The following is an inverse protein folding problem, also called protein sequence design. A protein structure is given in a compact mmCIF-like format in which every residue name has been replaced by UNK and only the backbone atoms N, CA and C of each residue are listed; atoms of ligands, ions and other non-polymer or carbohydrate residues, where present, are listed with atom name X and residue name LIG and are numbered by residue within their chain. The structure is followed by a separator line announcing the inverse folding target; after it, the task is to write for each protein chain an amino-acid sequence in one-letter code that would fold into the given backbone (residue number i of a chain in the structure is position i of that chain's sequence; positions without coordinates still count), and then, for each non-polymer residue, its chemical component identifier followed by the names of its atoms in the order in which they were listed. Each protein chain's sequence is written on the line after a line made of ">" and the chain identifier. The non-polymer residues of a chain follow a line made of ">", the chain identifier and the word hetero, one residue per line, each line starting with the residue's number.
data_IF_658436033570
#
_entry.id   IF_658436033570
#
_cell.length_a   1.000
_cell.length_b   1.000
_cell.length_c   1.000
_cell.angle_alpha   90.00
_cell.angle_beta   90.00
_cell.angle_gamma   90.00
#
_symmetry.space_group_name_H-M   'P 1'
#
loop_
_entity.id
_entity.type
_entity.pdbx_description
1 polymer ?
#
# COMPACT_ATOMS: atom_id res chain seq x y z
N UNK A 1 -11.77 -14.89 -17.12
CA UNK A 1 -11.11 -14.04 -15.89
C UNK A 1 -11.89 -15.21 -14.96
N UNK A 2 -10.67 -15.85 -13.75
CA UNK A 2 -11.11 -16.37 -12.52
C UNK A 2 -11.51 -15.34 -11.31
N UNK A 3 -12.29 -15.77 -10.43
CA UNK A 3 -12.28 -15.01 -9.45
C UNK A 3 -11.15 -15.67 -8.60
N UNK A 4 -9.63 -14.84 -8.64
CA UNK A 4 -8.99 -14.53 -7.83
C UNK A 4 -7.46 -13.81 -8.50
N UNK A 5 -7.59 -13.38 -9.54
CA UNK A 5 -6.71 -12.78 -10.23
C UNK A 5 -7.09 -11.45 -10.02
N UNK A 6 -6.15 -10.87 -8.48
CA UNK A 6 -6.22 -9.78 -7.98
C UNK A 6 -5.01 -9.39 -9.04
N UNK A 7 -5.66 -8.05 -10.45
CA UNK A 7 -4.79 -7.43 -11.02
C UNK A 7 -4.33 -6.73 -9.96
N UNK A 8 -2.75 -6.12 -10.29
CA UNK A 8 -2.16 -4.66 -9.81
C UNK A 8 -2.69 -3.83 -10.79
N UNK A 9 -3.08 -3.01 -10.04
CA UNK A 9 -4.26 -1.76 -10.57
C UNK A 9 -2.88 -0.62 -9.83
N UNK A 10 -2.76 0.39 -10.68
CA UNK A 10 -1.96 1.53 -10.32
C UNK A 10 -2.97 2.53 -9.64
N UNK A 11 -2.07 3.42 -8.75
CA UNK A 11 -2.72 4.06 -7.77
C UNK A 11 -3.41 5.27 -8.83
N UNK A 12 -2.97 5.12 -10.21
CA UNK A 12 -3.04 6.42 -11.02
C UNK A 12 -4.86 5.34 -11.92
N UNK A 13 -5.14 4.53 -11.87
CA UNK A 13 -6.11 3.72 -12.37
C UNK A 13 -7.41 3.83 -11.21
N UNK A 14 -6.89 4.38 -10.25
CA UNK A 14 -8.57 4.86 -8.75
C UNK A 14 -7.82 6.37 -9.35
N UNK A 15 -9.66 7.19 -9.23
CA UNK A 15 -10.02 8.27 -9.37
C UNK A 15 -9.63 8.93 -8.63
N UNK A 16 -8.17 8.74 -7.84
CA UNK A 16 -7.75 9.48 -6.51
C UNK A 16 -7.14 10.42 -7.29
N UNK A 17 -6.46 12.11 -5.38
CA UNK A 17 -6.37 12.71 -5.69
C UNK A 17 -4.29 12.45 -6.04
N UNK A 18 -3.81 13.11 -7.17
CA UNK A 18 -2.35 13.17 -7.29
C UNK A 18 -1.32 12.39 -5.86
N UNK A 19 -1.84 13.51 -4.79
CA UNK A 19 -1.19 13.51 -3.42
C UNK A 19 -1.56 12.09 -2.90
N UNK A 20 -2.09 12.04 -3.22
CA UNK A 20 -2.72 10.13 -2.45
C UNK A 20 -1.86 9.07 -3.17
N UNK A 21 -1.97 9.44 -4.77
CA UNK A 21 -1.05 8.85 -5.87
C UNK A 21 0.36 8.56 -4.69
N UNK A 22 1.01 10.03 -4.93
CA UNK A 22 2.23 9.88 -4.28
C UNK A 22 2.57 9.34 -3.15
N UNK A 23 1.77 9.51 -2.58
CA UNK A 23 2.03 8.39 -1.15
C UNK A 23 1.72 7.45 -0.93
N UNK A 24 0.61 6.43 -2.17
CA UNK A 24 0.91 5.51 -2.09
C UNK A 24 2.16 4.90 -2.99
N UNK A 25 2.55 5.41 -3.83
CA UNK A 25 3.39 5.07 -4.69
C UNK A 25 4.93 5.22 -3.41
N UNK A 26 5.24 6.29 -2.60
CA UNK A 26 6.11 6.41 -1.81
C UNK A 26 6.04 5.01 -0.69
N UNK A 27 5.04 4.88 0.13
CA UNK A 27 4.97 3.65 0.67
C UNK A 27 4.75 2.41 0.11
N UNK A 28 4.30 2.35 -1.14
CA UNK A 28 5.10 0.50 -1.70
C UNK A 28 6.59 0.91 -2.05
N UNK A 29 7.17 2.19 -2.26
CA UNK A 29 8.28 2.16 -2.70
C UNK A 29 9.37 1.54 -1.01
N UNK A 30 8.47 2.19 -0.04
CA UNK A 30 9.50 2.06 1.20
C UNK A 30 9.19 -0.04 1.52
N UNK A 31 8.04 0.02 1.51
CA UNK A 31 8.01 -1.85 1.40
C UNK A 31 8.38 -2.39 0.35
N UNK A 32 8.49 -2.36 -0.85
CA UNK A 32 9.79 -2.81 -1.77
C UNK A 32 11.33 -2.54 -1.39
N UNK A 33 12.04 -1.68 -0.64
CA UNK A 33 12.85 -1.56 -0.26
C UNK A 33 13.42 -2.08 1.03
N UNK A 34 11.91 -2.64 1.77
CA UNK A 34 12.31 -3.51 2.64
C UNK A 34 12.55 -5.34 1.89
N UNK A 35 11.61 -5.44 0.35
CA UNK A 35 11.92 -6.98 0.02
C UNK A 35 13.46 -6.97 -0.73
N UNK A 36 13.88 -7.68 0.11
CA UNK A 36 15.56 -8.08 -0.29
C UNK A 36 15.27 -8.87 -1.34
N UNK A 37 15.30 -8.83 -2.48
CA UNK A 37 15.14 -9.31 -3.83
C UNK A 37 16.51 -10.60 -3.30
N UNK A 38 17.31 -10.46 -3.40
CA UNK A 38 18.65 -11.37 -3.11
C UNK A 38 18.16 -13.00 -2.19
N UNK A 39 17.30 -12.31 -0.72
CA UNK A 39 16.98 -13.13 0.18
C UNK A 39 16.11 -13.07 0.56
N UNK A 40 15.19 -13.51 0.44
CA UNK A 40 13.16 -13.57 0.40
C UNK A 40 13.42 -13.52 2.02
N UNK A 41 14.07 -14.34 3.10
CA UNK A 41 13.97 -14.46 4.49
C UNK A 41 14.28 -13.50 5.32
N UNK A 42 15.39 -12.45 4.81
CA UNK A 42 15.81 -11.15 4.97
C UNK A 42 14.60 -10.12 4.85
N UNK A 43 14.00 -10.13 4.15
CA UNK A 43 12.72 -9.36 3.73
C UNK A 43 11.77 -8.68 5.06
N UNK A 44 11.52 -7.67 5.24
CA UNK A 44 11.47 -7.00 6.22
C UNK A 44 11.89 -5.63 6.54
N UNK A 45 10.83 -5.46 7.53
CA UNK A 45 11.42 -3.56 8.19
C UNK A 45 12.62 -4.34 9.13
N UNK A 46 13.56 -2.99 9.40
CA UNK A 46 14.71 -3.36 9.83
C UNK A 46 14.41 -3.06 11.28
N UNK A 47 13.59 -2.80 11.93
CA UNK A 47 13.29 -2.39 13.35
C UNK A 47 11.50 -2.07 13.34
N UNK A 48 11.42 -2.81 14.65
CA UNK A 48 9.35 -2.56 15.17
C UNK A 48 9.14 -1.21 14.99
N UNK A 49 10.00 -0.36 15.03
CA UNK A 49 9.44 1.28 14.58
C UNK A 49 9.09 1.52 13.57
N UNK A 50 10.12 1.02 12.42
CA UNK A 50 9.56 1.47 11.27
C UNK A 50 8.68 0.37 10.41
N UNK A 51 8.59 -0.89 11.08
CA UNK A 51 6.93 -1.34 10.97
C UNK A 51 5.84 -0.48 11.21
N UNK A 52 5.76 -0.30 12.75
CA UNK A 52 4.82 0.55 13.20
C UNK A 52 4.73 1.76 12.20
N UNK A 53 5.41 2.95 12.14
CA UNK A 53 5.11 3.45 11.13
C UNK A 53 4.63 3.15 9.96
N UNK A 54 5.19 2.59 8.97
CA UNK A 54 4.38 1.76 7.56
C UNK A 54 3.36 1.22 7.91
N UNK A 55 2.66 0.75 8.99
CA UNK A 55 1.57 0.54 9.29
C UNK A 55 0.56 1.32 9.61
N UNK A 56 0.71 2.57 10.24
CA UNK A 56 0.01 3.73 10.95
C UNK A 56 0.34 4.42 9.29
N UNK A 57 0.79 4.45 8.50
CA UNK A 57 0.94 5.38 6.98
C UNK A 57 -0.22 4.41 6.52
N UNK A 58 0.00 3.41 6.31
CA UNK A 58 -0.94 2.55 5.93
C UNK A 58 -2.07 2.83 5.95
N UNK A 59 -2.73 2.33 7.60
CA UNK A 59 -3.96 3.13 7.65
C UNK A 59 -4.36 4.45 7.67
N UNK A 60 -3.95 5.53 7.61
CA UNK A 60 -3.98 6.77 6.71
C UNK A 60 -3.91 6.88 5.48
N UNK A 61 -3.83 6.06 4.65
CA UNK A 61 -3.57 6.19 3.42
C UNK A 61 -5.07 5.10 2.82
N UNK A 62 -5.14 3.85 3.60
CA UNK A 62 -6.71 3.68 3.61
C UNK A 62 -7.98 4.30 4.05
N UNK A 63 -7.67 5.56 5.21
CA UNK A 63 -8.53 6.32 5.64
C UNK A 63 -9.05 7.33 4.02
N UNK A 64 -7.91 7.78 3.60
CA UNK A 64 -7.77 8.73 2.75
C UNK A 64 -8.52 8.54 1.31
N UNK A 65 -8.25 7.04 0.81
CA UNK A 65 -8.82 6.25 -0.31
C UNK A 65 -10.10 5.88 -0.18
N UNK A 66 -10.86 5.45 1.03
CA UNK A 66 -11.92 5.68 1.30
C UNK A 66 -12.49 6.44 2.17
N UNK A 67 -12.19 8.28 1.63
CA UNK A 67 -12.80 9.35 1.65
C UNK A 67 -13.18 9.85 0.19
N UNK A 68 -11.80 9.35 -0.47
CA UNK A 68 -11.89 9.88 -1.97
C UNK A 68 -12.88 8.52 -2.68
N UNK A 69 -12.62 7.61 -2.85
CA UNK A 69 -13.34 6.52 -3.55
C UNK A 69 -14.42 6.46 -3.09
N UNK A 70 -14.76 6.68 -2.07
CA UNK A 70 -16.11 6.58 -1.06
C UNK A 70 -16.50 5.59 -0.74
N UNK A 71 -17.92 5.64 -0.71
CA UNK A 71 -18.18 3.93 0.07
C UNK A 71 -18.29 2.65 -0.98
N UNK A 72 -18.22 2.98 -2.01
CA UNK A 72 -18.30 1.91 -3.17
C UNK A 72 -17.17 0.99 -3.11
N UNK A 73 -16.16 1.43 -2.45
CA UNK A 73 -15.09 0.69 -2.94
C UNK A 73 -14.66 0.32 -1.63
N UNK A 74 -13.82 -1.17 -1.62
CA UNK A 74 -13.55 -1.73 0.05
C UNK A 74 -12.17 -1.70 0.24
N UNK A 75 -11.31 -0.83 0.81
CA UNK A 75 -10.14 -0.60 0.81
C UNK A 75 -10.09 -1.78 2.20
N UNK A 76 -9.19 -2.24 2.18
CA UNK A 76 -8.66 -3.47 3.16
C UNK A 76 -7.21 -3.39 2.85
N UNK A 77 -6.46 -2.73 4.16
CA UNK A 77 -5.26 -3.13 4.48
C UNK A 77 -4.30 -4.70 4.88
N UNK A 78 -3.96 -5.03 3.97
CA UNK A 78 -3.26 -6.07 4.65
C UNK A 78 -1.68 -6.29 5.03
N UNK A 79 -1.24 -5.97 6.18
CA UNK A 79 0.25 -5.89 7.06
C UNK A 79 0.45 -7.53 7.64
#
# INVERSE_FOLDING_TARGET
>A
MSPGEYADMAPCELSISEELQERLLKWATIYDETLDVDYSPNSGFQSEGLEREFKLEGERLVISLRAELGPEFSVLLKV
#
